data_IF_093127517331
#
_entry.id   IF_093127517331
#
_cell.length_a   1.000
_cell.length_b   1.000
_cell.length_c   1.000
_cell.angle_alpha   90.00
_cell.angle_beta   90.00
_cell.angle_gamma   90.00
#
_symmetry.space_group_name_H-M   'P 1'
#
loop_
_entity.id
_entity.type
_entity.pdbx_description
1 polymer ?
#
# COMPACT_ATOMS: atom_id res chain seq x y z
N UNK A 1 1.43 -69.44 31.00
CA UNK A 1 0.81 -68.70 31.16
C UNK A 1 1.03 -67.44 30.14
N UNK A 2 0.65 -66.88 29.01
CA UNK A 2 0.64 -65.87 27.91
C UNK A 2 0.11 -64.63 28.76
N UNK A 3 1.02 -63.41 28.51
CA UNK A 3 0.35 -61.97 28.60
C UNK A 3 0.84 -61.21 27.31
N UNK A 4 -0.67 -60.92 26.75
CA UNK A 4 -0.54 -60.19 25.57
C UNK A 4 -0.16 -59.67 25.10
N UNK A 5 0.42 -59.46 23.99
CA UNK A 5 0.90 -58.24 22.61
C UNK A 5 -0.17 -57.60 22.43
N UNK A 6 0.17 -56.10 22.80
CA UNK A 6 -0.86 -54.80 21.48
C UNK A 6 -0.19 -54.74 20.27
N UNK A 7 -0.86 -54.29 19.94
CA UNK A 7 -1.20 -54.25 18.60
C UNK A 7 -0.75 -52.82 18.32
N UNK A 8 0.19 -52.46 17.47
CA UNK A 8 0.88 -51.33 16.94
C UNK A 8 -0.51 -50.32 16.51
N UNK A 9 -0.83 -49.37 17.36
CA UNK A 9 -1.91 -48.33 17.19
C UNK A 9 -1.78 -47.64 15.56
N UNK A 10 -2.50 -48.09 14.47
CA UNK A 10 -2.48 -47.39 13.09
C UNK A 10 -2.62 -45.89 13.40
N UNK A 11 -1.95 -45.35 13.00
CA UNK A 11 -1.56 -44.04 13.07
C UNK A 11 -2.82 -42.92 12.26
N UNK A 12 -3.59 -42.17 12.84
CA UNK A 12 -4.74 -41.99 11.84
C UNK A 12 -4.29 -40.53 10.94
N UNK A 13 -5.23 -40.90 9.63
CA UNK A 13 -4.34 -40.34 8.58
C UNK A 13 -4.94 -38.44 8.89
N UNK A 14 -5.24 -38.41 10.20
CA UNK A 14 -5.37 -36.89 10.62
C UNK A 14 -3.68 -36.69 11.10
N UNK A 15 -2.79 -37.16 11.20
CA UNK A 15 -1.60 -36.94 12.05
C UNK A 15 -0.82 -36.64 10.67
N UNK A 16 -0.57 -37.04 9.55
CA UNK A 16 0.27 -36.94 8.37
C UNK A 16 -0.25 -35.39 7.90
N UNK A 17 -1.27 -34.56 7.95
CA UNK A 17 -1.45 -33.84 7.31
C UNK A 17 -0.81 -32.22 7.69
N UNK A 18 -0.20 -32.19 9.09
CA UNK A 18 0.54 -31.34 9.53
C UNK A 18 1.61 -31.14 9.34
N UNK A 19 2.59 -31.83 8.63
CA UNK A 19 3.62 -31.89 8.29
C UNK A 19 3.80 -30.67 7.23
N UNK A 20 3.71 -29.29 6.85
CA UNK A 20 4.54 -28.54 6.01
C UNK A 20 3.76 -27.11 5.95
N UNK A 21 3.53 -26.33 6.66
CA UNK A 21 3.83 -24.84 6.23
C UNK A 21 4.09 -24.03 7.80
N UNK A 22 5.97 -24.24 7.85
CA UNK A 22 6.28 -22.89 8.78
C UNK A 22 6.35 -21.99 7.77
N UNK A 23 5.51 -21.01 7.69
CA UNK A 23 5.38 -20.04 7.11
C UNK A 23 6.67 -19.45 7.94
N UNK A 24 7.62 -19.03 7.26
CA UNK A 24 8.81 -18.09 8.23
C UNK A 24 8.19 -16.53 8.09
N UNK A 25 8.24 -15.82 9.46
CA UNK A 25 8.20 -14.91 10.24
C UNK A 25 8.26 -13.67 9.11
N UNK A 26 6.59 -13.17 9.10
CA UNK A 26 6.67 -12.24 7.86
C UNK A 26 7.81 -11.03 8.16
N UNK A 27 8.22 -10.89 6.89
CA UNK A 27 9.12 -9.70 7.22
C UNK A 27 8.64 -8.15 6.99
N UNK A 28 8.64 -7.24 7.78
CA UNK A 28 8.16 -5.97 7.93
C UNK A 28 7.42 -5.27 6.50
N UNK A 29 8.31 -5.51 5.29
CA UNK A 29 8.09 -5.52 3.62
C UNK A 29 7.14 -6.22 3.12
N UNK A 30 6.85 -7.43 3.50
CA UNK A 30 5.81 -8.37 3.05
C UNK A 30 4.47 -7.85 3.88
N UNK A 31 4.45 -7.58 5.29
CA UNK A 31 3.63 -7.29 5.82
C UNK A 31 3.36 -5.91 5.01
N UNK A 32 3.93 -4.94 5.14
CA UNK A 32 3.18 -3.53 4.47
C UNK A 32 2.75 -3.66 2.76
N UNK A 33 3.76 -4.91 2.07
CA UNK A 33 2.92 -4.92 1.10
C UNK A 33 1.46 -5.39 0.76
N UNK A 34 1.05 -6.61 1.70
CA UNK A 34 0.38 -7.39 1.74
C UNK A 34 -0.87 -5.97 2.62
N UNK A 35 -0.28 -5.14 3.44
CA UNK A 35 -1.67 -4.26 3.88
C UNK A 35 -1.89 -3.19 3.05
N UNK A 36 -0.62 -2.62 2.27
CA UNK A 36 -1.16 -1.72 0.89
C UNK A 36 -2.10 -2.42 -0.07
N UNK A 37 -1.84 -3.47 -0.58
CA UNK A 37 -2.67 -4.06 -1.65
C UNK A 37 -3.90 -4.62 -0.83
N UNK A 38 -4.29 -4.54 -0.15
CA UNK A 38 -5.53 -4.95 0.61
C UNK A 38 -6.19 -3.81 1.08
N UNK A 39 -5.75 -2.80 1.23
CA UNK A 39 -6.46 -1.11 1.13
C UNK A 39 -6.53 -0.93 0.01
N UNK A 40 -5.58 -1.13 -0.79
CA UNK A 40 -6.51 -0.45 -2.33
C UNK A 40 -7.21 -1.73 -3.18
N UNK A 41 -7.30 -2.59 -2.44
CA UNK A 41 -8.20 -3.87 -2.96
C UNK A 41 -10.00 -3.25 -2.37
N UNK A 42 -10.07 -3.28 -0.91
CA UNK A 42 -11.08 -2.54 -0.17
C UNK A 42 -11.43 -1.09 -0.98
N UNK A 43 -10.64 -0.05 -1.18
CA UNK A 43 -11.45 0.95 -1.34
C UNK A 43 -11.73 0.87 -2.80
N UNK A 44 -11.31 0.29 -3.79
CA UNK A 44 -12.11 0.23 -4.95
C UNK A 44 -12.79 -1.17 -5.07
N UNK A 45 -12.82 -1.85 -4.51
CA UNK A 45 -13.94 -3.09 -4.95
C UNK A 45 -15.60 -2.71 -3.31
N UNK A 46 -14.76 -2.27 -2.54
CA UNK A 46 -15.70 -2.61 -1.25
C UNK A 46 -16.50 -1.32 -1.35
N UNK A 47 -15.82 0.16 -1.55
CA UNK A 47 -16.01 1.18 -0.98
C UNK A 47 -16.26 2.40 -2.41
N UNK A 48 -15.83 2.27 -3.19
CA UNK A 48 -16.21 2.65 -4.97
C UNK A 48 -16.92 1.87 -5.80
N UNK A 49 -16.49 -0.21 -5.43
CA UNK A 49 -17.65 -0.88 -6.12
C UNK A 49 -17.42 -0.46 -7.89
N UNK A 50 -16.20 -0.47 -8.50
CA UNK A 50 -15.56 -0.14 -9.34
C UNK A 50 -16.32 -1.20 -10.89
N UNK A 51 -16.62 -0.64 -11.45
CA UNK A 51 -17.16 -1.82 -12.31
C UNK A 51 -16.53 -1.60 -14.13
N UNK A 52 -16.03 -2.70 -14.66
CA UNK A 52 -15.04 -2.63 -16.04
C UNK A 52 -16.00 -1.75 -17.36
N UNK A 53 -14.90 -0.74 -17.82
CA UNK A 53 -15.27 0.78 -18.57
C UNK A 53 -15.26 2.09 -17.61
N UNK A 54 -15.37 1.48 -16.09
CA UNK A 54 -15.02 2.70 -15.36
C UNK A 54 -13.73 3.70 -15.47
N UNK A 55 -13.47 4.97 -14.96
CA UNK A 55 -12.74 5.87 -14.74
C UNK A 55 -12.23 5.79 -13.50
N UNK A 56 -10.69 5.76 -13.24
CA UNK A 56 -10.57 5.85 -11.54
C UNK A 56 -9.46 6.95 -11.72
N UNK A 57 -9.56 7.71 -10.92
CA UNK A 57 -8.68 9.05 -10.56
C UNK A 57 -7.79 8.16 -9.28
N UNK A 58 -6.14 7.80 -9.24
CA UNK A 58 -5.62 7.77 -8.06
C UNK A 58 -4.61 9.05 -8.29
N UNK A 59 -4.45 9.59 -6.88
CA UNK A 59 -3.60 10.51 -6.54
C UNK A 59 -2.70 9.43 -5.43
N UNK A 60 -1.04 10.33 -5.94
CA UNK A 60 -0.09 9.71 -5.19
C UNK A 60 0.26 8.37 -5.79
N UNK A 61 0.31 7.75 -6.97
CA UNK A 61 -0.14 6.52 -7.78
C UNK A 61 1.12 5.88 -8.32
N UNK A 62 2.05 6.57 -7.70
CA UNK A 62 3.63 5.87 -7.32
C UNK A 62 3.90 5.67 -6.04
N UNK A 63 2.60 6.17 -4.92
CA UNK A 63 3.00 5.64 -3.73
C UNK A 63 2.74 4.25 -3.08
N UNK A 64 2.60 3.66 -1.96
CA UNK A 64 3.07 2.36 -1.57
C UNK A 64 1.38 2.10 -1.79
N UNK A 65 0.50 2.75 -1.60
CA UNK A 65 -0.98 1.88 -1.94
C UNK A 65 -1.34 2.44 -3.06
N UNK A 66 -1.03 3.53 -3.46
CA UNK A 66 -1.39 4.10 -4.78
C UNK A 66 -0.84 3.12 -6.32
N UNK A 67 -0.36 2.80 -6.03
CA UNK A 67 0.49 1.75 -7.11
C UNK A 67 -0.24 0.56 -7.96
N UNK A 68 -0.75 -0.03 -6.24
CA UNK A 68 -1.61 -1.59 -6.25
C UNK A 68 -3.05 -0.93 -6.73
N UNK A 69 -3.59 0.52 -6.33
CA UNK A 69 -4.61 1.15 -7.11
C UNK A 69 -4.68 1.09 -8.25
N UNK A 70 -3.84 1.60 -8.97
CA UNK A 70 -3.43 1.61 -10.59
C UNK A 70 -3.64 -0.04 -11.35
N UNK A 71 -2.68 -1.03 -10.91
CA UNK A 71 -2.87 -2.29 -11.16
C UNK A 71 -3.94 -2.61 -11.06
N UNK A 72 -5.06 -2.84 -9.81
CA UNK A 72 -6.43 -3.29 -9.81
C UNK A 72 -7.29 -3.14 -10.57
N UNK A 73 -7.19 -1.41 -10.45
CA UNK A 73 -7.75 -0.79 -11.70
C UNK A 73 -7.64 -1.02 -13.33
N UNK A 74 -6.88 -1.45 -13.58
CA UNK A 74 -6.12 -2.02 -14.63
C UNK A 74 -6.61 -3.45 -15.18
N UNK A 75 -6.55 -3.92 -14.27
CA UNK A 75 -6.68 -5.37 -14.52
C UNK A 75 -8.72 -5.79 -13.82
N UNK A 76 -9.26 -4.78 -13.44
CA UNK A 76 -10.56 -4.68 -13.40
C UNK A 76 -10.97 -4.47 -14.68
N UNK A 77 -10.27 -3.67 -15.55
CA UNK A 77 -10.82 -3.20 -16.54
C UNK A 77 -11.51 -1.67 -17.17
N UNK A 78 -10.91 -0.91 -15.41
CA UNK A 78 -11.38 0.36 -15.84
C UNK A 78 -10.13 1.09 -16.49
N UNK A 79 -10.26 2.39 -16.91
CA UNK A 79 -9.68 3.67 -17.17
C UNK A 79 -9.11 4.36 -16.10
N UNK A 80 -7.55 4.85 -15.85
CA UNK A 80 -7.05 5.39 -14.79
C UNK A 80 -6.38 6.60 -15.27
N UNK A 81 -6.76 7.54 -14.31
CA UNK A 81 -5.90 8.83 -14.23
C UNK A 81 -4.94 8.72 -13.01
N UNK A 82 -3.79 8.89 -13.22
CA UNK A 82 -2.67 8.33 -12.18
C UNK A 82 -1.82 9.91 -12.29
N UNK A 83 -2.18 10.37 -10.88
CA UNK A 83 -1.72 11.47 -10.29
C UNK A 83 -0.16 11.42 -9.51
N UNK A 84 0.74 11.90 -10.03
CA UNK A 84 2.42 11.44 -9.70
C UNK A 84 3.02 12.69 -9.66
N UNK A 85 4.25 12.59 -8.63
CA UNK A 85 5.23 13.25 -8.72
C UNK A 85 6.49 12.80 -9.01
N UNK A 86 6.96 13.77 -10.28
CA UNK A 86 8.57 13.70 -10.37
C UNK A 86 8.49 12.56 -11.81
N UNK A 87 9.62 12.97 -12.53
CA UNK A 87 9.86 12.13 -13.57
C UNK A 87 9.96 10.46 -13.58
N UNK A 88 10.53 10.47 -12.71
CA UNK A 88 11.02 8.69 -12.19
C UNK A 88 9.79 7.73 -12.00
N UNK A 89 8.84 8.69 -11.23
CA UNK A 89 7.45 7.56 -10.72
C UNK A 89 6.85 8.02 -11.94
N UNK A 90 6.59 8.73 -12.89
CA UNK A 90 5.70 8.71 -14.21
C UNK A 90 6.23 7.58 -14.97
N UNK A 91 7.48 7.60 -15.14
CA UNK A 91 7.96 6.37 -15.82
C UNK A 91 8.07 5.24 -15.41
N UNK A 92 7.78 4.60 -14.10
CA UNK A 92 7.25 3.40 -13.27
C UNK A 92 5.73 2.99 -13.33
N UNK A 93 5.00 4.47 -13.63
CA UNK A 93 3.66 3.97 -13.90
C UNK A 93 3.18 3.97 -15.19
N UNK A 94 3.85 4.68 -15.84
CA UNK A 94 3.97 4.44 -17.93
C UNK A 94 4.09 2.67 -17.48
N UNK A 95 5.86 1.98 -17.47
CA UNK A 95 5.72 0.26 -17.59
C UNK A 95 4.85 -0.20 -17.10
N UNK A 96 3.91 0.24 -15.84
CA UNK A 96 3.14 -0.71 -15.11
C UNK A 96 1.77 -1.01 -16.33
N UNK A 97 1.39 0.66 -16.55
CA UNK A 97 0.44 0.84 -17.53
C UNK A 97 0.37 -0.45 -18.75
N UNK A 98 1.61 0.01 -19.74
CA UNK A 98 1.91 -0.88 -20.57
C UNK A 98 1.93 -2.73 -20.71
N UNK A 99 2.16 -2.78 -19.33
CA UNK A 99 2.09 -4.00 -19.07
C UNK A 99 0.34 -4.85 -19.12
N UNK A 100 -0.06 -3.65 -18.21
CA UNK A 100 -1.80 -4.23 -18.00
C UNK A 100 -3.02 -3.57 -18.56
N UNK A 101 -2.65 -2.77 -19.77
CA UNK A 101 -3.69 -2.18 -20.62
C UNK A 101 -3.76 -3.29 -21.41
N UNK A 102 -4.82 -4.35 -20.80
CA UNK A 102 -5.43 -5.72 -21.61
C UNK A 102 -6.85 -5.50 -22.40
N UNK A 103 -7.06 -4.20 -22.35
CA UNK A 103 -8.65 -4.58 -22.83
C UNK A 103 -8.44 -3.07 -23.95
N UNK A 104 -8.89 -3.43 -25.22
CA UNK A 104 -9.16 -2.19 -26.50
C UNK A 104 -10.46 -0.81 -25.79
N UNK A 105 -9.67 0.24 -25.54
CA UNK A 105 -10.52 1.54 -25.02
C UNK A 105 -9.94 1.64 -23.82
N UNK A 106 -9.51 0.97 -23.28
CA UNK A 106 -8.65 1.28 -21.79
C UNK A 106 -7.90 2.16 -21.77
N UNK A 107 -7.63 2.97 -21.28
CA UNK A 107 -6.64 4.27 -20.73
C UNK A 107 -5.89 4.70 -19.66
N UNK A 108 -4.69 4.72 -20.06
CA UNK A 108 -3.82 5.16 -18.76
C UNK A 108 -3.41 6.70 -19.08
N UNK A 109 -4.26 7.46 -17.98
CA UNK A 109 -3.66 9.23 -18.55
C UNK A 109 -2.47 9.55 -17.44
N UNK A 110 -1.40 9.65 -17.51
CA UNK A 110 -0.65 9.81 -16.35
C UNK A 110 -0.44 11.56 -16.48
N UNK A 111 -0.36 12.62 -14.66
CA UNK A 111 -0.49 13.93 -15.30
C UNK A 111 0.61 13.80 -13.72
N UNK A 112 1.83 14.68 -14.44
CA UNK A 112 3.12 14.98 -13.53
C UNK A 112 2.90 16.42 -12.83
N UNK A 113 2.22 16.22 -11.61
CA UNK A 113 1.94 17.86 -11.10
C UNK A 113 3.44 18.88 -10.90
N UNK A 114 4.42 17.97 -10.59
CA UNK A 114 5.89 18.64 -10.15
C UNK A 114 6.42 19.16 -11.96
N UNK A 115 6.16 18.60 -12.63
CA UNK A 115 7.00 18.73 -14.14
C UNK A 115 6.05 20.28 -14.33
N UNK A 116 4.93 20.03 -14.06
CA UNK A 116 3.80 21.48 -15.14
C UNK A 116 3.55 22.29 -13.89
N UNK A 117 4.72 22.60 -12.50
CA UNK A 117 4.34 23.46 -11.59
C UNK A 117 2.54 23.69 -11.41
N UNK A 118 1.65 22.93 -11.39
CA UNK A 118 0.73 22.80 -10.76
C UNK A 118 0.65 22.61 -9.23
N UNK A 119 1.10 22.08 -9.20
CA UNK A 119 1.12 21.91 -7.11
C UNK A 119 2.85 22.02 -6.96
N UNK A 120 2.62 22.87 -5.70
CA UNK A 120 4.19 22.75 -4.68
C UNK A 120 3.47 22.01 -3.55
N UNK A 121 4.50 20.84 -3.15
CA UNK A 121 4.33 19.90 -1.85
C UNK A 121 4.84 21.43 -0.69
N UNK A 122 3.99 21.15 0.38
CA UNK A 122 3.81 22.15 1.49
C UNK A 122 3.95 20.71 2.81
N UNK A 123 5.01 20.83 3.62
CA UNK A 123 4.93 20.71 4.75
C UNK A 123 5.17 21.46 6.12
N UNK A 124 4.27 21.50 7.29
CA UNK A 124 4.58 21.76 8.15
C UNK A 124 5.72 21.14 9.11
N UNK A 125 7.39 21.66 9.38
CA UNK A 125 7.71 21.40 10.27
C UNK A 125 7.95 21.88 11.58
N UNK A 126 7.88 20.82 12.50
CA UNK A 126 7.48 21.19 13.97
C UNK A 126 8.43 20.77 14.58
N UNK A 127 9.38 22.15 15.41
CA UNK A 127 10.55 21.51 15.94
C UNK A 127 10.12 20.94 17.53
N UNK A 128 11.15 20.40 17.95
CA UNK A 128 11.06 19.93 19.02
C UNK A 128 11.10 18.12 20.03
N UNK A 129 10.89 17.37 18.49
CA UNK A 129 11.37 16.25 18.32
C UNK A 129 10.15 15.33 18.99
N UNK A 130 10.37 14.32 19.88
CA UNK A 130 9.02 13.28 20.09
C UNK A 130 8.18 14.29 21.55
N UNK A 131 8.88 15.03 22.03
CA UNK A 131 7.76 16.06 22.77
C UNK A 131 7.27 16.78 22.52
N UNK A 132 7.37 17.08 21.20
CA UNK A 132 6.57 17.97 20.46
C UNK A 132 5.52 17.66 19.40
N UNK A 133 5.23 16.10 19.76
CA UNK A 133 4.15 15.80 18.96
C UNK A 133 2.87 16.30 19.72
N UNK A 134 2.57 16.44 20.98
CA UNK A 134 1.00 16.78 21.66
C UNK A 134 1.12 18.41 20.71
N UNK A 135 2.16 19.54 20.65
CA UNK A 135 1.58 20.19 20.39
C UNK A 135 1.68 20.60 18.93
N UNK A 136 2.03 19.41 17.62
CA UNK A 136 1.98 19.20 16.59
C UNK A 136 0.84 18.40 16.22
N UNK A 137 0.03 17.74 17.36
CA UNK A 137 -1.72 17.24 17.26
C UNK A 137 -2.31 18.11 17.16
N UNK A 138 -1.96 19.42 17.97
CA UNK A 138 -3.10 20.29 18.85
C UNK A 138 -2.66 21.19 17.26
N UNK A 139 -1.75 21.46 16.36
CA UNK A 139 -1.75 22.56 15.50
C UNK A 139 -2.39 21.75 14.78
N UNK A 140 -2.37 20.70 14.30
CA UNK A 140 -3.64 19.79 13.23
C UNK A 140 -4.89 19.86 13.38
N UNK A 141 -5.19 19.73 14.59
CA UNK A 141 -6.30 19.75 14.98
C UNK A 141 -7.37 21.31 15.15
N UNK A 142 -6.52 22.51 14.90
CA UNK A 142 -6.89 23.79 14.54
C UNK A 142 -7.25 24.26 13.50
N UNK A 143 -6.45 23.46 12.41
CA UNK A 143 -6.47 23.59 10.82
C UNK A 143 -5.43 24.96 10.71
N UNK A 144 -4.89 24.83 11.39
CA UNK A 144 -3.61 25.82 10.77
C UNK A 144 -2.70 25.44 10.10
N UNK A 145 -2.72 24.04 9.82
CA UNK A 145 -1.80 23.13 9.03
C UNK A 145 -2.24 23.61 7.51
N UNK A 146 -0.25 23.61 7.19
CA UNK A 146 -0.83 24.29 5.26
C UNK A 146 -0.72 21.95 4.83
N UNK A 147 -0.73 21.20 5.74
CA UNK A 147 -0.72 20.32 4.95
C UNK A 147 -0.05 19.19 6.27
N UNK A 148 0.72 18.05 5.99
CA UNK A 148 1.55 17.31 6.51
C UNK A 148 2.25 18.04 7.74
N UNK A 149 2.23 17.72 9.10
CA UNK A 149 3.29 17.85 9.94
C UNK A 149 4.21 17.01 10.13
N UNK A 150 5.50 17.07 10.14
CA UNK A 150 6.42 16.23 10.25
C UNK A 150 7.49 17.06 11.79
N UNK A 151 7.93 16.00 12.22
CA UNK A 151 8.70 15.95 13.79
C UNK A 151 10.06 15.22 13.51
N UNK A 152 10.67 16.02 13.67
CA UNK A 152 12.21 15.35 13.86
C UNK A 152 12.66 14.77 15.05
N UNK A 153 12.34 13.00 15.08
CA UNK A 153 12.89 12.16 16.62
C UNK A 153 14.11 12.33 16.75
N UNK A 154 15.05 13.00 16.06
CA UNK A 154 16.74 12.47 16.22
C UNK A 154 17.38 13.98 17.17
N UNK A 155 16.15 14.73 17.99
CA UNK A 155 17.15 14.97 18.98
C UNK A 155 18.03 15.02 20.32
N UNK A 156 18.72 14.07 20.03
CA UNK A 156 18.96 13.09 21.19
C UNK A 156 20.01 12.94 21.75
N UNK A 157 21.54 13.78 20.73
CA UNK A 157 22.91 13.79 21.00
C UNK A 157 23.28 15.26 20.63
N UNK A 158 23.20 16.09 22.32
CA UNK A 158 24.05 16.94 22.20
C UNK A 158 25.11 17.11 22.50
N UNK A 159 25.56 18.67 21.63
CA UNK A 159 26.70 19.03 22.27
C UNK A 159 27.07 20.17 23.50
#
# INVERSE_FOLDING_TARGET
>A
MPGSAGAPGSASPSDQQQAGLQAAAPTAEAVALVLSGLTAAAALEGTAGIQAGDWVAVTAAAGGTGHFAVQLALLAGCSVVAVVGGAHKVAAIRQLGDRLLTRPGQQLVVVDYTCQGMLTALVDVQPGGIQAVPDAIDYMLRGQHIGKVVVDLRSGRGS
#
